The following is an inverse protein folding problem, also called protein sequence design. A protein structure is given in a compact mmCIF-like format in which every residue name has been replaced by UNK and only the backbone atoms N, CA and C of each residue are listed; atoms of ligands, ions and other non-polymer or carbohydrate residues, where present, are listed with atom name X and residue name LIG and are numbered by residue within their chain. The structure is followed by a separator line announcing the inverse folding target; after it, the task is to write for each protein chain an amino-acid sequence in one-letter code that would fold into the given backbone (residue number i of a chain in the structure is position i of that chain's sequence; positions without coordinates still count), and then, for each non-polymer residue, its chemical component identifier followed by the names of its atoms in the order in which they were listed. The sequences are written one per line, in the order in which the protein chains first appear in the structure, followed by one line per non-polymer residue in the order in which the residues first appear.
data_IF_079522973731
#
_entry.id   IF_079522973731
#
_cell.length_a   1.000
_cell.length_b   1.000
_cell.length_c   1.000
_cell.angle_alpha   90.00
_cell.angle_beta   90.00
_cell.angle_gamma   90.00
#
_symmetry.space_group_name_H-M   'P 1'
#
loop_
_entity.id
_entity.type
_entity.pdbx_description
1 polymer ?
#
# COMPACT_ATOMS: atom_id res chain seq x y z
N UNK A 1 -8.06 -0.96 -1.65
CA UNK A 1 -7.34 0.27 -0.95
C UNK A 1 -7.29 0.96 -1.70
N UNK A 2 -7.60 2.66 -0.93
CA UNK A 2 -7.41 4.20 -1.76
C UNK A 2 -6.06 4.42 -0.68
N UNK A 3 -5.02 5.17 -1.68
CA UNK A 3 -4.15 6.06 -1.38
C UNK A 3 -4.42 7.64 -1.81
N UNK A 4 -4.44 8.44 -0.91
CA UNK A 4 -4.68 9.99 -1.68
C UNK A 4 -3.76 10.43 -2.61
N UNK A 5 -2.46 10.29 -2.99
CA UNK A 5 -1.68 10.57 -4.18
C UNK A 5 -1.70 9.15 -5.26
N UNK A 6 -2.21 7.37 -4.96
CA UNK A 6 -1.65 7.24 -5.95
C UNK A 6 -2.81 6.59 -6.33
N UNK A 7 -4.06 6.56 -5.80
CA UNK A 7 -5.58 5.96 -6.14
C UNK A 7 -5.56 5.11 -5.54
N UNK A 8 -6.95 3.99 -6.08
CA UNK A 8 -7.06 2.79 -5.76
C UNK A 8 -5.91 1.75 -6.37
N UNK A 9 -5.10 0.76 -5.33
CA UNK A 9 -4.93 -0.58 -5.70
C UNK A 9 -5.53 -1.51 -4.81
N UNK A 10 -4.73 -2.73 -5.04
CA UNK A 10 -4.57 -3.62 -5.03
C UNK A 10 -3.08 -4.48 -4.44
N UNK A 11 -3.29 -4.72 -3.10
CA UNK A 11 -2.72 -5.52 -2.33
C UNK A 11 -1.81 -6.49 -2.97
N UNK A 12 -0.49 -6.89 -3.22
CA UNK A 12 0.03 -7.55 -3.89
C UNK A 12 1.01 -8.67 -3.06
N UNK A 13 1.77 -8.26 -1.84
CA UNK A 13 2.56 -9.24 -0.97
C UNK A 13 2.26 -8.29 0.48
N UNK A 14 2.73 -9.23 1.40
CA UNK A 14 2.48 -8.08 2.80
C UNK A 14 3.81 -8.91 3.24
N UNK A 15 5.21 -7.72 3.66
CA UNK A 15 6.58 -7.67 3.92
C UNK A 15 6.69 -7.35 5.25
N UNK A 16 7.28 -8.48 5.84
CA UNK A 16 7.67 -8.64 7.41
C UNK A 16 6.77 -8.59 8.51
N UNK A 17 6.93 -8.03 9.77
CA UNK A 17 5.61 -8.34 10.77
C UNK A 17 5.79 -6.92 11.62
N UNK A 18 4.52 -6.54 12.16
CA UNK A 18 4.60 -5.41 13.44
C UNK A 18 5.02 -3.90 12.74
N UNK A 19 6.18 -3.38 13.44
CA UNK A 19 5.87 -1.85 13.21
C UNK A 19 6.85 -1.36 11.57
N UNK A 20 7.30 -2.76 11.35
CA UNK A 20 8.19 -2.65 10.23
C UNK A 20 7.33 -3.05 8.78
N UNK A 21 6.54 -3.56 8.80
CA UNK A 21 5.41 -4.30 7.65
C UNK A 21 5.10 -3.31 6.72
N UNK A 22 5.57 -4.19 5.43
CA UNK A 22 5.24 -3.34 4.36
C UNK A 22 4.27 -3.72 3.45
N UNK A 23 3.60 -3.08 2.29
CA UNK A 23 2.87 -3.65 1.59
C UNK A 23 3.53 -3.30 -0.05
N UNK A 24 3.68 -4.50 -0.92
CA UNK A 24 3.92 -4.09 -2.61
C UNK A 24 2.31 -4.23 -2.61
N UNK A 25 1.68 -2.64 -3.75
CA UNK A 25 0.43 -2.57 -4.16
C UNK A 25 0.86 -1.96 -5.72
N UNK A 26 0.27 -2.45 -5.95
CA UNK A 26 -0.12 -2.39 -7.75
C UNK A 26 -1.48 -1.18 -7.45
N UNK A 27 -1.08 0.37 -7.74
CA UNK A 27 -1.97 1.22 -7.96
C UNK A 27 -2.01 1.01 -9.52
N UNK A 28 -3.39 1.54 -9.89
CA UNK A 28 -4.17 1.52 -11.05
C UNK A 28 -3.30 2.65 -12.13
N UNK A 29 -2.73 4.02 -11.45
CA UNK A 29 -1.99 5.09 -12.39
C UNK A 29 -0.51 5.22 -11.76
N UNK A 30 -0.48 4.71 -10.64
CA UNK A 30 0.98 4.59 -10.10
C UNK A 30 2.02 3.37 -9.81
N UNK A 31 1.63 2.29 -10.80
CA UNK A 31 1.85 1.09 -10.84
C UNK A 31 2.77 0.36 -9.55
N UNK A 32 3.70 -0.09 -9.22
CA UNK A 32 3.86 -1.01 -8.11
C UNK A 32 4.67 -0.11 -7.02
N UNK A 33 4.52 -0.38 -5.65
CA UNK A 33 4.96 0.78 -5.25
C UNK A 33 5.15 -0.40 -3.42
N UNK A 34 5.88 -0.24 -2.72
CA UNK A 34 6.29 -0.35 -1.43
C UNK A 34 5.92 0.71 -0.43
N UNK A 35 4.94 0.16 0.12
CA UNK A 35 4.69 1.37 1.22
C UNK A 35 4.63 0.41 2.80
N UNK A 36 5.18 1.69 3.52
CA UNK A 36 5.28 0.87 4.58
C UNK A 36 3.96 1.38 6.04
N UNK A 37 3.10 0.43 6.41
CA UNK A 37 1.67 0.68 6.87
C UNK A 37 1.44 1.71 7.69
N UNK A 38 2.66 1.84 8.54
CA UNK A 38 2.08 2.79 9.59
C UNK A 38 2.37 4.60 9.18
N UNK A 39 2.83 4.39 7.77
CA UNK A 39 2.73 5.69 7.15
C UNK A 39 1.73 5.87 5.95
N UNK A 40 1.80 4.70 5.42
CA UNK A 40 0.86 4.89 4.31
C UNK A 40 -1.21 5.61 4.22
N UNK A 41 -1.10 6.17 5.47
CA UNK A 41 -2.58 6.47 5.35
C UNK A 41 -3.71 5.66 4.37
N UNK A 42 -3.75 4.32 4.18
CA UNK A 42 -4.62 3.54 3.86
C UNK A 42 -5.93 3.38 4.11
N UNK A 43 -6.43 3.47 3.66
CA UNK A 43 -8.60 3.49 3.70
C UNK A 43 -8.69 1.96 3.27
N UNK A 44 -9.19 1.16 4.39
CA UNK A 44 -10.09 0.15 3.59
C UNK A 44 -11.30 0.49 2.78
N UNK A 45 -11.94 0.42 1.79
CA UNK A 45 -12.33 0.89 0.77
C UNK A 45 -13.06 -0.26 0.01
#
# INVERSE_FOLDING_TARGET
MRHPVFGRGQVLAVIGTDLNQKLRIKFERAGVKTVMVRFANLELA
#
